data_IF_385729159565
#
_entry.id   IF_385729159565
#
_cell.length_a   1.000
_cell.length_b   1.000
_cell.length_c   1.000
_cell.angle_alpha   90.00
_cell.angle_beta   90.00
_cell.angle_gamma   90.00
#
_symmetry.space_group_name_H-M   'P 1'
#
loop_
_entity.id
_entity.type
_entity.pdbx_description
1 polymer ?
#
# COMPACT_ATOMS: atom_id res chain seq x y z
N UNK A 1 55.06 -21.02 37.87
CA UNK A 1 54.81 -20.22 36.78
C UNK A 1 53.53 -20.28 36.27
N UNK A 2 52.80 -19.27 36.29
CA UNK A 2 51.21 -18.95 36.12
C UNK A 2 50.93 -18.13 34.88
N UNK A 3 50.71 -18.80 33.63
CA UNK A 3 50.42 -18.42 32.67
C UNK A 3 48.93 -18.06 32.74
N UNK A 4 48.63 -16.28 33.09
CA UNK A 4 47.64 -15.32 32.91
C UNK A 4 47.28 -15.66 31.17
N UNK A 5 46.03 -16.61 31.52
CA UNK A 5 45.34 -16.44 29.58
C UNK A 5 45.11 -14.70 29.74
N UNK A 6 44.87 -13.91 28.92
CA UNK A 6 44.63 -12.76 28.53
C UNK A 6 42.67 -13.22 28.44
N UNK A 7 42.02 -12.83 29.05
CA UNK A 7 40.53 -12.55 28.82
C UNK A 7 40.42 -11.50 27.77
N UNK A 8 40.13 -11.70 26.59
CA UNK A 8 39.80 -11.03 25.52
C UNK A 8 38.64 -10.89 25.56
N UNK A 9 37.70 -9.75 26.36
CA UNK A 9 36.96 -9.07 26.15
C UNK A 9 36.44 -8.77 24.80
N UNK A 10 36.04 -9.65 24.10
CA UNK A 10 35.24 -9.36 22.80
C UNK A 10 34.13 -8.28 22.78
N UNK A 11 34.27 -7.62 22.53
CA UNK A 11 33.09 -6.09 22.73
C UNK A 11 31.82 -6.63 22.11
N UNK A 12 30.73 -7.24 22.70
CA UNK A 12 29.47 -8.14 22.02
C UNK A 12 28.99 -6.44 21.16
N UNK A 13 29.40 -6.34 19.64
CA UNK A 13 28.56 -5.61 19.28
C UNK A 13 26.92 -5.84 19.38
N UNK A 14 26.22 -5.28 20.39
CA UNK A 14 24.95 -5.41 19.90
C UNK A 14 23.95 -4.50 18.70
N UNK A 15 24.06 -5.27 17.74
CA UNK A 15 23.50 -4.60 16.71
C UNK A 15 22.84 -4.52 16.64
N UNK A 16 21.87 -3.15 16.77
CA UNK A 16 20.29 -2.73 17.56
C UNK A 16 19.62 -3.07 16.13
N UNK A 17 19.27 -4.44 15.88
CA UNK A 17 18.04 -4.53 14.16
C UNK A 17 16.71 -3.74 14.68
N UNK A 18 16.79 -3.26 16.29
CA UNK A 18 15.58 -2.62 16.37
C UNK A 18 15.32 -1.17 15.68
N UNK A 19 16.54 -0.53 14.69
CA UNK A 19 16.82 0.55 14.49
C UNK A 19 16.12 0.39 12.69
N UNK A 20 16.10 -0.50 12.31
CA UNK A 20 15.98 -0.99 11.20
C UNK A 20 14.52 -1.10 10.37
N UNK A 21 13.83 -0.86 11.61
CA UNK A 21 12.33 -1.18 11.28
C UNK A 21 12.18 0.35 10.49
N UNK A 22 12.56 0.77 9.63
CA UNK A 22 12.55 1.96 8.77
C UNK A 22 11.00 1.40 8.21
N UNK A 23 10.08 2.30 8.59
CA UNK A 23 9.10 2.55 7.98
C UNK A 23 9.10 2.67 6.37
N UNK A 24 8.86 1.62 5.64
CA UNK A 24 9.34 1.99 4.58
C UNK A 24 8.03 3.33 4.05
N UNK A 25 8.90 4.53 3.53
CA UNK A 25 8.30 5.36 3.45
C UNK A 25 7.35 5.26 2.30
N UNK A 26 5.79 5.51 2.54
CA UNK A 26 4.79 5.70 1.07
C UNK A 26 6.01 6.44 0.15
N UNK A 27 5.82 5.95 -1.09
CA UNK A 27 6.21 6.38 -2.28
C UNK A 27 5.18 8.00 -2.60
N UNK A 28 5.70 8.83 -2.48
CA UNK A 28 5.51 9.98 -2.85
C UNK A 28 4.36 9.94 -4.17
N UNK A 29 2.99 10.35 -3.98
CA UNK A 29 1.72 10.08 -4.95
C UNK A 29 2.46 10.90 -6.21
N UNK A 30 2.69 10.19 -7.66
CA UNK A 30 3.14 11.37 -8.90
C UNK A 30 1.86 10.93 -9.75
N UNK A 31 1.12 12.73 -9.63
CA UNK A 31 -0.01 12.57 -10.67
C UNK A 31 0.29 13.09 -12.07
N UNK A 32 1.17 13.13 -12.67
CA UNK A 32 1.81 13.31 -14.07
C UNK A 32 1.65 11.83 -14.20
N UNK A 33 2.16 11.00 -13.72
CA UNK A 33 2.20 9.69 -14.03
C UNK A 33 0.79 8.79 -13.87
N UNK A 34 -0.06 9.80 -13.84
CA UNK A 34 -1.54 8.42 -13.33
C UNK A 34 -2.08 8.20 -14.57
N UNK A 35 -2.77 7.03 -14.37
CA UNK A 35 -3.85 6.86 -15.50
C UNK A 35 -4.67 5.50 -15.46
N UNK A 36 -5.49 5.34 -16.02
CA UNK A 36 -6.69 4.65 -15.78
C UNK A 36 -7.29 3.23 -16.03
N UNK A 37 -6.97 1.68 -15.07
CA UNK A 37 -7.05 0.97 -15.49
C UNK A 37 -8.51 0.23 -14.85
N UNK A 38 -9.03 -0.46 -15.86
CA UNK A 38 -10.19 -1.30 -16.39
C UNK A 38 -9.74 -2.75 -15.50
N UNK A 39 -10.69 -3.14 -14.71
CA UNK A 39 -10.71 -4.55 -14.33
C UNK A 39 -11.85 -4.69 -13.73
N UNK A 40 -11.78 -6.55 -13.20
CA UNK A 40 -12.33 -6.66 -12.21
C UNK A 40 -11.85 -7.16 -10.69
N UNK A 41 -12.64 -7.51 -10.41
CA UNK A 41 -12.24 -7.53 -8.56
C UNK A 41 -11.86 -8.75 -8.41
N UNK A 42 -10.86 -9.35 -8.31
CA UNK A 42 -10.92 -10.86 -7.97
C UNK A 42 -10.92 -10.87 -6.03
N UNK A 43 -10.13 -10.06 -5.23
CA UNK A 43 -10.76 -9.92 -4.03
C UNK A 43 -10.28 -8.75 -3.57
N UNK A 44 -10.97 -8.60 -2.18
CA UNK A 44 -10.85 -6.86 -1.16
C UNK A 44 -10.30 -7.57 0.00
N UNK A 45 -9.26 -7.03 0.56
CA UNK A 45 -8.16 -7.44 1.91
C UNK A 45 -8.11 -6.30 2.51
N UNK A 46 -8.34 -6.57 3.99
CA UNK A 46 -8.09 -5.37 4.74
C UNK A 46 -6.26 -5.89 5.42
N UNK A 47 -5.28 -5.00 5.43
CA UNK A 47 -3.79 -5.25 5.73
C UNK A 47 -3.41 -4.45 6.54
N UNK A 48 -2.15 -4.60 7.19
CA UNK A 48 -1.39 -3.79 7.71
C UNK A 48 -0.36 -3.10 6.26
N UNK A 49 -0.68 -1.62 6.31
CA UNK A 49 -0.07 -1.09 5.22
C UNK A 49 0.48 -0.06 5.55
N UNK A 50 1.89 0.39 5.42
CA UNK A 50 2.25 1.65 5.74
C UNK A 50 2.36 2.86 4.98
N UNK A 51 1.46 2.25 4.07
CA UNK A 51 1.19 3.80 3.10
C UNK A 51 -0.54 4.32 3.59
N UNK A 52 -0.84 3.49 4.16
CA UNK A 52 -2.06 4.20 5.01
C UNK A 52 -1.90 4.29 6.46
N UNK A 53 -0.68 3.87 7.06
CA UNK A 53 -0.72 4.39 8.45
C UNK A 53 -1.12 3.36 9.21
N UNK A 54 -1.47 1.76 9.22
CA UNK A 54 -2.45 1.17 9.65
C UNK A 54 -2.74 -0.02 9.15
N UNK A 55 -3.98 -0.30 9.42
CA UNK A 55 -4.65 -1.66 8.68
C UNK A 55 -5.51 -0.66 6.95
N UNK A 56 -4.83 -1.20 6.02
CA UNK A 56 -5.78 -0.31 4.40
C UNK A 56 -6.58 -1.50 3.69
N UNK A 57 -7.66 -0.80 3.12
CA UNK A 57 -7.95 -1.34 2.42
C UNK A 57 -7.37 -1.55 0.59
N UNK A 58 -7.07 -3.06 0.68
CA UNK A 58 -6.37 -3.21 -1.01
C UNK A 58 -7.51 -4.26 -1.89
N UNK A 59 -7.30 -4.08 -3.40
CA UNK A 59 -7.93 -4.47 -4.07
C UNK A 59 -7.18 -5.26 -5.01
N UNK A 60 -7.56 -6.97 -5.06
CA UNK A 60 -6.73 -7.66 -5.69
C UNK A 60 -7.61 -7.60 -6.98
N UNK A 61 -6.63 -6.97 -8.44
CA UNK A 61 -7.52 -6.24 -9.61
C UNK A 61 -7.09 -6.90 -10.88
N UNK A 62 -8.16 -7.59 -11.48
CA UNK A 62 -7.36 -8.53 -12.74
C UNK A 62 -8.18 -7.06 -13.77
N UNK A 63 -6.88 -6.75 -14.70
CA UNK A 63 -7.16 -6.66 -15.60
C UNK A 63 -7.49 -7.06 -16.54
N UNK A 64 -7.94 -6.35 -17.70
CA UNK A 64 -8.59 -6.53 -19.37
C UNK A 64 -7.45 -7.60 -19.91
N UNK A 65 -6.35 -7.41 -20.05
CA UNK A 65 -5.25 -8.06 -20.40
C UNK A 65 -5.04 -9.39 -19.41
N UNK A 66 -5.54 -10.15 -18.76
CA UNK A 66 -5.56 -11.02 -17.84
C UNK A 66 -4.18 -10.90 -16.76
N UNK A 67 -3.85 -9.65 -16.28
CA UNK A 67 -2.81 -9.57 -15.33
C UNK A 67 -3.33 -9.08 -14.33
N UNK A 68 -3.18 -9.54 -12.97
CA UNK A 68 -3.14 -9.46 -11.49
C UNK A 68 -2.27 -8.73 -10.94
N UNK A 69 -3.22 -7.27 -10.54
CA UNK A 69 -2.36 -6.12 -9.65
C UNK A 69 -2.94 -5.85 -8.57
N UNK A 70 -2.22 -5.48 -7.31
CA UNK A 70 -2.87 -5.19 -6.07
C UNK A 70 -3.12 -3.33 -6.43
N UNK A 71 -4.17 -3.36 -5.47
CA UNK A 71 -4.65 -1.72 -5.50
C UNK A 71 -4.69 -1.07 -4.29
N UNK A 72 -3.70 0.17 -3.68
CA UNK A 72 -4.07 0.24 -2.60
C UNK A 72 -5.16 1.20 -2.59
N UNK A 73 -5.72 1.10 -1.41
CA UNK A 73 -7.35 2.27 -1.49
C UNK A 73 -7.23 3.46 -0.33
N UNK A 74 -7.18 3.04 0.99
CA UNK A 74 -7.35 3.70 1.50
C UNK A 74 -7.49 3.25 3.27
N UNK A 75 -7.23 4.05 4.34
CA UNK A 75 -7.55 3.11 5.54
C UNK A 75 -8.99 2.36 5.56
N UNK A 76 -8.66 0.98 6.21
CA UNK A 76 -10.01 0.39 6.16
C UNK A 76 -11.07 1.31 7.18
N UNK A 77 -10.48 2.25 8.12
CA UNK A 77 -11.99 3.03 8.65
C UNK A 77 -11.99 4.04 7.83
N UNK A 78 -11.43 4.39 6.74
CA UNK A 78 -11.91 5.42 5.76
C UNK A 78 -12.38 4.80 4.57
N UNK A 79 -12.72 3.53 4.38
CA UNK A 79 -13.48 3.03 3.23
C UNK A 79 -14.49 2.81 4.28
N UNK A 80 -14.95 2.05 5.64
CA UNK A 80 -15.46 2.05 5.71
C UNK A 80 -16.72 3.24 5.99
N UNK A 81 -16.18 4.71 6.36
CA UNK A 81 -16.75 5.52 6.59
C UNK A 81 -17.62 6.44 5.46
N UNK A 82 -16.92 5.90 4.15
CA UNK A 82 -17.70 6.60 2.95
C UNK A 82 -18.85 5.45 2.61
N UNK A 83 -18.69 4.05 3.28
CA UNK A 83 -19.51 3.07 2.51
C UNK A 83 -19.06 2.32 1.41
N UNK A 84 -17.90 1.93 1.36
CA UNK A 84 -17.56 1.18 0.08
C UNK A 84 -18.11 0.03 0.09
N UNK A 85 -18.78 -0.38 -0.92
CA UNK A 85 -19.28 -1.50 -1.15
C UNK A 85 -18.66 -2.48 -2.00
N UNK A 86 -17.64 -2.11 -2.55
CA UNK A 86 -17.06 -3.16 -3.59
C UNK A 86 -16.28 -4.24 -3.21
N UNK A 87 -16.80 -5.47 -4.46
CA UNK A 87 -17.23 -7.04 -4.16
C UNK A 87 -16.51 -7.88 -4.97
N UNK A 88 -15.53 -8.72 -4.51
CA UNK A 88 -15.20 -9.93 -5.79
C UNK A 88 -16.62 -10.14 -6.70
N UNK A 89 -15.73 -9.60 -8.12
CA UNK A 89 -16.34 -9.53 -9.38
C UNK A 89 -17.11 -8.81 -9.65
N UNK A 90 -17.26 -7.90 -9.34
CA UNK A 90 -17.44 -5.85 -9.74
C UNK A 90 -16.22 -5.59 -10.53
N UNK A 91 -16.86 -5.46 -11.68
CA UNK A 91 -15.94 -4.50 -12.62
C UNK A 91 -15.98 -3.07 -12.06
N UNK A 92 -15.25 -2.76 -12.26
CA UNK A 92 -14.60 -0.95 -11.86
C UNK A 92 -13.50 -1.12 -12.76
N UNK A 93 -13.29 0.99 -12.60
CA UNK A 93 -12.16 1.62 -13.25
C UNK A 93 -11.50 2.32 -11.88
N UNK A 94 -10.34 2.04 -12.34
CA UNK A 94 -9.68 2.76 -10.73
C UNK A 94 -8.40 3.91 -11.72
N UNK A 95 -8.59 5.20 -11.29
CA UNK A 95 -7.88 6.27 -11.78
C UNK A 95 -6.76 6.31 -10.70
N UNK A 96 -5.33 5.88 -10.77
CA UNK A 96 -4.39 5.75 -10.02
C UNK A 96 -2.83 6.04 -10.88
N UNK A 97 -2.04 5.85 -9.74
CA UNK A 97 -0.37 5.90 -10.19
C UNK A 97 -0.16 4.43 -9.78
N UNK A 98 0.59 3.72 -10.95
CA UNK A 98 0.69 2.61 -10.82
C UNK A 98 2.90 2.75 -10.31
N UNK A 99 3.29 2.09 -9.68
CA UNK A 99 4.90 1.82 -9.47
C UNK A 99 5.03 0.79 -8.37
N UNK A 100 6.16 0.23 -8.65
CA UNK A 100 7.20 -0.38 -7.76
C UNK A 100 6.79 -0.15 -5.98
N UNK A 101 6.42 -0.87 -5.57
CA UNK A 101 6.21 -0.57 -3.79
C UNK A 101 6.30 -2.16 -2.86
N UNK A 102 7.56 -1.96 -2.41
CA UNK A 102 7.59 -3.62 -1.40
C UNK A 102 8.35 -4.51 -2.56
N UNK A 103 8.69 -4.20 -3.48
CA UNK A 103 9.59 -5.39 -4.38
C UNK A 103 7.74 -5.62 -5.58
N UNK A 104 6.83 -5.49 -5.40
CA UNK A 104 5.82 -5.64 -6.34
C UNK A 104 5.11 -4.40 -7.39
N UNK A 105 4.77 -4.66 -8.26
CA UNK A 105 4.07 -3.38 -8.91
C UNK A 105 2.66 -3.29 -8.69
N UNK A 106 2.02 -2.28 -8.13
CA UNK A 106 1.06 -1.67 -7.38
C UNK A 106 0.83 -0.54 -7.84
N UNK A 107 -0.90 -0.52 -8.23
CA UNK A 107 -1.62 0.62 -8.27
C UNK A 107 -1.85 1.60 -6.77
N UNK A 108 -1.51 2.97 -6.85
CA UNK A 108 -2.22 3.92 -5.84
C UNK A 108 -3.62 4.24 -6.35
N UNK A 109 -4.55 4.05 -5.64
CA UNK A 109 -5.80 4.74 -6.36
C UNK A 109 -6.19 6.10 -6.15
N UNK A 110 -6.13 6.73 -7.04
CA UNK A 110 -6.57 7.99 -6.38
C UNK A 110 -8.18 8.38 -6.56
N UNK A 111 -9.12 7.71 -7.21
CA UNK A 111 -10.48 7.38 -7.25
C UNK A 111 -10.96 6.11 -7.67
N UNK A 112 -11.67 4.95 -7.46
CA UNK A 112 -12.63 4.03 -8.62
C UNK A 112 -14.05 4.36 -8.63
N UNK A 113 -14.35 4.42 -9.66
CA UNK A 113 -15.57 4.36 -10.25
C UNK A 113 -16.20 2.87 -10.60
N UNK A 114 -17.54 2.75 -9.87
CA UNK A 114 -18.20 1.58 -10.25
C UNK A 114 -19.91 2.07 -10.14
N UNK A 115 -20.20 1.62 -11.68
CA UNK A 115 -21.72 1.70 -12.49
C UNK A 115 -21.79 3.31 -11.97
N UNK A 116 -22.13 4.31 -10.95
CA UNK A 116 -22.51 5.52 -11.34
C UNK A 116 -21.89 6.07 -10.00
N UNK A 117 -21.05 5.19 -9.10
CA UNK A 117 -20.40 5.78 -8.05
C UNK A 117 -19.39 5.52 -8.19
N UNK A 118 -18.49 6.67 -7.54
CA UNK A 118 -17.17 7.40 -7.65
C UNK A 118 -16.27 7.40 -6.03
N UNK A 119 -15.97 6.41 -5.89
CA UNK A 119 -14.82 6.87 -4.22
C UNK A 119 -13.61 8.17 -5.26
N UNK A 120 -13.31 8.71 -3.99
CA UNK A 120 -12.31 9.22 -3.88
C UNK A 120 -11.67 9.18 -2.86
N UNK A 121 -10.55 8.88 -3.17
CA UNK A 121 -9.58 8.66 -2.15
C UNK A 121 -8.19 9.48 -1.85
N UNK A 122 -8.00 10.07 -2.85
CA UNK A 122 -7.05 11.09 -2.73
C UNK A 122 -7.69 12.62 -3.47
N UNK A 123 -6.76 13.50 -3.37
CA UNK A 123 -6.89 15.10 -4.23
C UNK A 123 -6.36 14.80 -5.32
N UNK A 124 -6.49 15.65 -6.04
CA UNK A 124 -5.76 15.59 -7.59
C UNK A 124 -4.22 15.73 -7.54
N UNK A 125 -3.67 16.36 -6.64
CA UNK A 125 -2.34 16.42 -6.24
C UNK A 125 -1.59 15.92 -5.34
N UNK A 126 -2.73 14.01 -5.11
CA UNK A 126 -2.11 13.08 -4.63
C UNK A 126 -2.53 13.02 -3.39
N UNK A 127 -3.10 14.40 -2.36
CA UNK A 127 -2.79 14.14 -0.89
C UNK A 127 -4.08 13.44 -0.49
N UNK A 128 -3.91 12.04 0.16
CA UNK A 128 -4.77 11.75 0.87
C UNK A 128 -5.79 12.23 1.55
N UNK A 129 -7.15 11.68 0.92
CA UNK A 129 -8.31 12.17 1.99
C UNK A 129 -8.66 11.53 3.53
N UNK A 130 -7.76 10.81 4.20
CA UNK A 130 -7.90 10.23 5.18
C UNK A 130 -6.70 10.42 6.59
N UNK A 131 -5.94 11.43 6.04
CA UNK A 131 -5.38 12.52 6.46
C UNK A 131 -5.03 13.35 6.72
N UNK A 132 -5.25 13.69 8.26
CA UNK A 132 -5.84 15.36 8.57
C UNK A 132 -4.76 16.44 8.75
#
# INVERSE_FOLDING_TARGET
MRLLVPFILLPVALLSFAQNAQKLAAPKYNPAAEAVYKGTIADVRDRQCPVSGGVGTHIILKLENGSIIEVHLATTEFTKMVEMNLRKGDSIEVTGWKTEFEGVETIFAREVKFGNETYVFRAKDGMPAWIY
#
